data_IF_479610893218
#
_entry.id   IF_479610893218
#
_cell.length_a   1.000
_cell.length_b   1.000
_cell.length_c   1.000
_cell.angle_alpha   90.00
_cell.angle_beta   90.00
_cell.angle_gamma   90.00
#
_symmetry.space_group_name_H-M   'P 1'
#
loop_
_entity.id
_entity.type
_entity.pdbx_description
1 polymer ?
#
# COMPACT_ATOMS: atom_id res chain seq x y z
N UNK A 1 2.57 -25.29 -12.89
CA UNK A 1 3.80 -23.84 -12.96
C UNK A 1 3.01 -22.78 -14.00
N UNK A 2 2.96 -23.39 -15.28
CA UNK A 2 2.73 -22.29 -16.34
C UNK A 2 1.67 -21.39 -16.05
N UNK A 3 0.26 -21.89 -15.29
CA UNK A 3 -0.61 -21.11 -15.41
C UNK A 3 -0.42 -20.39 -14.05
N UNK A 4 0.20 -20.27 -13.10
CA UNK A 4 0.38 -20.00 -11.89
C UNK A 4 1.33 -18.52 -12.07
N UNK A 5 2.15 -18.58 -12.63
CA UNK A 5 3.65 -17.41 -13.00
C UNK A 5 2.61 -16.56 -14.25
N UNK A 6 1.60 -17.37 -15.23
CA UNK A 6 1.02 -16.23 -15.73
C UNK A 6 -0.13 -15.62 -15.36
N UNK A 7 -0.52 -15.92 -14.07
CA UNK A 7 -1.59 -15.45 -13.49
C UNK A 7 -1.17 -14.57 -12.67
N UNK A 8 0.24 -14.78 -12.14
CA UNK A 8 0.91 -14.02 -11.11
C UNK A 8 1.20 -12.52 -11.99
N UNK A 9 1.88 -12.71 -13.08
CA UNK A 9 2.24 -11.55 -13.71
C UNK A 9 0.91 -10.67 -14.58
N UNK A 10 -0.39 -11.58 -14.87
CA UNK A 10 -1.27 -10.48 -15.00
C UNK A 10 -2.34 -9.71 -13.92
N UNK A 11 -2.48 -10.88 -12.92
CA UNK A 11 -2.60 -10.45 -11.65
C UNK A 11 -1.93 -8.95 -10.95
N UNK A 12 -0.34 -9.02 -10.61
CA UNK A 12 0.28 -8.37 -10.56
C UNK A 12 0.40 -6.93 -11.29
N UNK A 13 0.10 -7.27 -12.96
CA UNK A 13 -0.24 -6.05 -13.29
C UNK A 13 -1.93 -4.94 -12.72
N UNK A 14 -2.95 -6.16 -12.61
CA UNK A 14 -3.94 -5.87 -12.54
C UNK A 14 -4.05 -4.61 -11.36
N UNK A 15 -3.14 -5.46 -9.96
CA UNK A 15 -2.85 -4.80 -8.80
C UNK A 15 -2.35 -3.51 -9.09
N UNK A 16 -1.51 -3.52 -9.98
CA UNK A 16 -0.57 -2.55 -10.19
C UNK A 16 -1.34 -1.30 -10.82
N UNK A 17 -2.36 -1.60 -11.71
CA UNK A 17 -2.84 -0.41 -12.62
C UNK A 17 -4.31 0.36 -11.71
N UNK A 18 -4.64 -0.78 -10.78
CA UNK A 18 -5.50 -0.10 -9.52
C UNK A 18 -4.84 0.95 -9.07
N UNK A 19 -3.52 0.56 -8.34
CA UNK A 19 -2.91 1.35 -7.76
C UNK A 19 -2.50 2.49 -8.70
N UNK A 20 -2.30 2.82 -9.72
CA UNK A 20 -1.85 3.88 -10.68
C UNK A 20 -2.83 4.42 -11.03
N UNK A 21 -4.24 4.09 -10.65
CA UNK A 21 -5.50 5.15 -11.11
C UNK A 21 -5.91 5.68 -9.75
N UNK A 22 -5.54 5.11 -8.47
CA UNK A 22 -5.49 5.50 -7.26
C UNK A 22 -4.24 6.67 -6.76
N UNK A 23 -3.07 6.44 -7.01
CA UNK A 23 -2.07 7.22 -6.72
C UNK A 23 -1.49 7.84 -7.62
N UNK A 24 -1.83 7.45 -9.62
CA UNK A 24 -0.73 8.04 -10.22
C UNK A 24 -1.79 8.80 -10.85
N UNK A 25 -3.07 9.47 -10.63
CA UNK A 25 -3.88 10.32 -11.53
C UNK A 25 -4.46 10.98 -10.29
N UNK A 26 -4.99 12.17 -10.58
CA UNK A 26 -5.54 13.47 -10.01
C UNK A 26 -6.58 12.63 -8.31
N UNK A 27 -6.76 11.77 -8.49
CA UNK A 27 -7.56 10.51 -7.68
C UNK A 27 -6.44 11.18 -6.36
N UNK A 28 -6.00 10.84 -6.42
CA UNK A 28 -4.48 11.26 -5.30
C UNK A 28 -4.82 12.10 -4.41
N UNK A 29 -5.37 13.38 -4.89
CA UNK A 29 -5.69 14.43 -3.85
C UNK A 29 -6.61 14.48 -3.19
N UNK A 30 -7.48 13.12 -3.57
CA UNK A 30 -8.19 12.97 -2.00
C UNK A 30 -7.84 12.54 -1.08
N UNK A 31 -6.91 12.23 -1.09
CA UNK A 31 -5.63 11.62 -0.20
C UNK A 31 -5.31 12.74 0.86
N UNK A 32 -4.46 13.89 -0.46
CA UNK A 32 -3.62 14.40 0.35
C UNK A 32 -4.30 16.22 0.71
N UNK A 33 -4.03 16.45 1.98
CA UNK A 33 -3.93 18.04 2.08
C UNK A 33 -3.01 18.58 1.58
N UNK A 34 -3.73 20.09 0.74
CA UNK A 34 -2.65 20.68 0.00
C UNK A 34 -2.27 21.78 0.56
N UNK A 35 -0.70 22.82 0.88
CA UNK A 35 -0.61 23.80 1.45
C UNK A 35 -0.68 24.69 0.43
N UNK A 36 -0.47 26.10 0.62
CA UNK A 36 0.12 26.92 -0.18
C UNK A 36 1.16 27.00 -0.87
N UNK A 37 2.03 27.48 -1.59
CA UNK A 37 3.04 27.44 -2.78
C UNK A 37 4.27 27.69 -1.89
N UNK A 38 3.90 28.90 -1.08
CA UNK A 38 5.17 29.81 -0.08
C UNK A 38 5.21 29.09 0.93
N UNK A 39 4.29 28.43 1.31
CA UNK A 39 3.87 27.64 2.44
C UNK A 39 4.83 26.03 2.47
N UNK A 40 4.93 25.69 1.57
CA UNK A 40 5.08 24.50 1.00
C UNK A 40 6.96 24.75 0.72
N UNK A 41 7.26 25.78 0.13
CA UNK A 41 8.90 26.02 -0.22
C UNK A 41 9.64 26.50 1.04
N UNK A 42 9.02 27.14 2.21
CA UNK A 42 9.16 27.36 3.22
C UNK A 42 9.26 26.35 4.34
N UNK A 43 8.45 25.29 3.94
CA UNK A 43 8.23 24.11 4.72
C UNK A 43 9.38 23.27 4.44
N UNK A 44 9.80 22.88 3.49
CA UNK A 44 10.48 22.00 2.49
C UNK A 44 11.98 22.75 3.09
N UNK A 45 12.53 24.19 2.83
CA UNK A 45 13.75 24.36 3.47
C UNK A 45 13.78 24.45 4.76
N UNK A 46 13.07 24.35 5.35
CA UNK A 46 12.68 23.98 6.98
C UNK A 46 13.47 22.66 7.21
N UNK A 47 12.60 21.62 6.77
CA UNK A 47 12.81 19.99 6.82
C UNK A 47 13.90 19.93 6.34
N UNK A 48 14.99 20.72 5.03
CA UNK A 48 16.46 20.47 4.85
C UNK A 48 17.34 20.88 6.25
N UNK A 49 16.93 21.86 6.60
CA UNK A 49 17.48 22.72 7.79
C UNK A 49 17.57 22.24 8.57
N UNK A 50 16.52 21.68 9.22
CA UNK A 50 16.87 20.92 10.74
C UNK A 50 16.75 18.79 10.11
N UNK A 51 16.32 18.36 9.52
CA UNK A 51 16.28 17.30 8.89
C UNK A 51 17.60 16.39 8.54
N UNK A 52 17.94 17.63 7.46
CA UNK A 52 19.39 17.08 6.70
C UNK A 52 20.19 17.00 7.26
N UNK A 53 21.05 17.08 8.04
CA UNK A 53 22.69 17.01 8.88
C UNK A 53 22.00 15.55 9.53
N UNK A 54 20.32 15.16 9.99
CA UNK A 54 20.54 13.91 10.34
C UNK A 54 20.05 12.66 9.20
N UNK A 55 19.87 13.00 8.25
CA UNK A 55 19.51 12.47 6.77
C UNK A 55 17.94 11.73 6.79
N UNK A 56 17.99 11.00 5.92
CA UNK A 56 16.99 10.08 5.34
C UNK A 56 16.66 9.20 6.58
N UNK A 57 15.16 9.69 6.71
CA UNK A 57 14.41 8.89 7.70
C UNK A 57 13.08 8.61 8.45
N UNK A 58 12.43 8.21 9.32
CA UNK A 58 11.42 8.39 10.07
C UNK A 58 11.29 9.41 10.84
N UNK A 59 10.80 10.82 10.89
CA UNK A 59 10.67 11.57 12.09
C UNK A 59 9.45 11.69 12.99
N UNK A 60 9.47 11.31 14.09
CA UNK A 60 8.19 11.51 15.14
C UNK A 60 8.74 13.10 15.75
N UNK A 61 7.89 14.07 15.65
CA UNK A 61 8.06 15.68 15.64
C UNK A 61 6.63 15.86 16.47
N UNK A 62 6.91 16.55 18.01
CA UNK A 62 8.24 16.36 18.65
C UNK A 62 8.87 15.30 18.83
N UNK A 63 9.57 14.89 19.17
CA UNK A 63 10.47 13.30 19.82
C UNK A 63 9.57 12.90 21.15
N UNK A 64 9.39 12.24 21.37
CA UNK A 64 9.05 11.81 22.93
C UNK A 64 10.12 11.66 23.76
N UNK A 65 11.55 11.11 23.48
CA UNK A 65 12.44 10.87 23.88
C UNK A 65 12.91 11.06 25.14
N UNK A 66 12.71 12.82 25.66
CA UNK A 66 12.85 13.22 26.78
C UNK A 66 11.66 13.93 27.48
N UNK A 67 11.42 14.73 28.65
CA UNK A 67 10.40 14.81 29.20
C UNK A 67 9.92 16.33 28.67
N UNK A 68 11.11 16.81 28.20
CA UNK A 68 10.54 17.87 27.18
C UNK A 68 10.03 17.59 26.35
N UNK A 69 10.10 16.55 25.59
CA UNK A 69 9.66 16.33 24.09
C UNK A 69 8.41 15.41 24.50
N UNK A 70 8.21 14.73 25.49
CA UNK A 70 6.94 14.49 26.23
C UNK A 70 6.02 15.54 25.78
N UNK A 71 6.27 16.62 26.73
CA UNK A 71 5.29 18.16 27.48
C UNK A 71 4.90 18.55 25.57
N UNK A 72 5.93 18.55 24.99
CA UNK A 72 5.45 19.31 24.20
C UNK A 72 4.59 18.57 22.79
N UNK A 73 4.69 17.07 22.86
CA UNK A 73 3.98 15.90 22.31
C UNK A 73 2.67 16.25 22.73
N UNK A 74 2.33 16.01 24.23
CA UNK A 74 0.97 16.91 24.90
C UNK A 74 0.31 17.76 24.71
N UNK A 75 1.21 19.31 23.99
CA UNK A 75 0.93 20.55 23.68
C UNK A 75 -0.07 20.24 22.11
N UNK A 76 1.11 19.32 21.63
CA UNK A 76 0.98 19.75 19.70
C UNK A 76 1.46 20.81 18.87
N UNK A 77 0.98 21.49 17.81
CA UNK A 77 0.96 19.78 17.30
C UNK A 77 1.97 18.51 16.77
N UNK A 78 1.29 17.53 16.57
CA UNK A 78 2.48 16.60 16.42
C UNK A 78 2.73 15.97 14.89
N UNK A 79 3.28 16.02 14.27
CA UNK A 79 3.94 15.32 12.90
C UNK A 79 4.71 13.95 12.67
N UNK A 80 4.24 12.93 12.21
CA UNK A 80 5.28 12.22 11.89
C UNK A 80 5.60 12.48 10.38
N UNK A 81 6.90 12.42 10.20
CA UNK A 81 7.64 13.00 8.35
C UNK A 81 8.69 11.87 7.93
N UNK A 82 8.06 11.42 6.52
CA UNK A 82 9.04 10.75 6.10
C UNK A 82 9.95 11.42 5.65
N UNK A 83 11.23 11.55 5.70
CA UNK A 83 11.90 12.28 5.24
C UNK A 83 12.96 11.48 4.25
N UNK A 84 12.91 12.13 3.08
CA UNK A 84 14.16 11.83 1.92
C UNK A 84 15.02 12.82 1.81
N UNK A 85 16.22 13.00 1.97
CA UNK A 85 17.63 13.29 2.17
C UNK A 85 17.62 14.19 0.17
N UNK A 86 17.07 13.44 -0.48
CA UNK A 86 17.64 13.55 -1.62
C UNK A 86 16.27 14.01 -3.03
N UNK A 87 16.90 14.80 -3.51
CA UNK A 87 15.47 14.98 -4.73
C UNK A 87 14.69 13.67 -5.41
N UNK A 88 13.79 13.78 -6.03
CA UNK A 88 13.19 12.09 -6.54
C UNK A 88 12.34 13.15 -8.03
N UNK A 89 13.13 12.44 -9.12
CA UNK A 89 12.70 12.92 -10.97
C UNK A 89 11.31 12.50 -10.53
N UNK A 90 10.63 13.05 -11.64
CA UNK A 90 9.22 12.94 -11.74
C UNK A 90 8.42 13.04 -13.56
N UNK A 91 8.13 12.21 -13.69
CA UNK A 91 7.77 10.64 -13.31
C UNK A 91 8.61 9.47 -12.56
N UNK A 92 9.05 9.00 -11.98
CA UNK A 92 9.74 8.18 -11.52
C UNK A 92 9.51 6.51 -11.98
N UNK A 93 10.64 6.67 -12.73
CA UNK A 93 10.37 5.42 -13.88
C UNK A 93 10.89 4.36 -12.89
N UNK A 94 11.76 4.40 -11.99
CA UNK A 94 11.90 3.07 -11.14
C UNK A 94 11.00 2.58 -9.84
N UNK A 95 10.52 3.86 -9.93
CA UNK A 95 9.27 3.34 -8.68
C UNK A 95 8.51 2.88 -9.46
N UNK A 96 7.76 2.94 -10.60
CA UNK A 96 6.82 2.46 -11.33
C UNK A 96 7.26 0.60 -11.75
N UNK A 97 8.56 0.71 -12.03
CA UNK A 97 8.69 -0.73 -12.69
C UNK A 97 9.43 -1.76 -11.19
N UNK A 98 9.82 -0.83 -9.93
CA UNK A 98 9.77 -1.44 -9.05
C UNK A 98 8.31 -1.79 -8.25
N UNK A 99 7.46 -0.96 -8.33
CA UNK A 99 5.93 -1.46 -7.79
C UNK A 99 5.26 -2.36 -8.51
N UNK A 100 5.46 -2.68 -10.12
CA UNK A 100 5.15 -3.63 -10.92
C UNK A 100 5.50 -4.89 -10.65
N UNK A 101 7.01 -4.88 -10.07
CA UNK A 101 7.80 -6.43 -10.16
C UNK A 101 6.55 -6.71 -8.50
N UNK A 102 6.85 -5.65 -7.41
CA UNK A 102 6.47 -5.84 -6.31
C UNK A 102 5.19 -6.95 -6.19
N UNK A 103 4.06 -6.14 -6.99
CA UNK A 103 3.11 -6.18 -6.93
C UNK A 103 2.92 -7.88 -7.85
N UNK A 104 4.00 -7.99 -8.65
CA UNK A 104 3.53 -9.24 -8.98
C UNK A 104 4.49 -10.40 -8.33
N UNK A 105 5.43 -9.98 -7.31
CA UNK A 105 5.93 -11.09 -6.25
C UNK A 105 4.85 -11.43 -5.37
N UNK A 106 4.10 -10.31 -4.83
CA UNK A 106 2.89 -10.67 -3.93
C UNK A 106 1.74 -10.98 -4.32
N UNK A 107 1.31 -10.83 -5.89
CA UNK A 107 0.20 -12.13 -6.65
C UNK A 107 0.80 -13.33 -6.41
N UNK A 108 2.11 -13.46 -6.78
CA UNK A 108 2.71 -14.87 -7.00
C UNK A 108 2.80 -15.39 -5.30
N UNK A 109 3.29 -14.79 -4.57
CA UNK A 109 3.08 -15.68 -2.73
C UNK A 109 1.30 -15.83 -2.41
N UNK A 110 0.68 -15.21 -2.88
CA UNK A 110 -0.93 -15.92 -2.55
C UNK A 110 -0.81 -16.19 -3.89
N UNK A 111 -0.86 -16.44 -5.23
CA UNK A 111 -1.10 -17.75 -5.66
C UNK A 111 -0.44 -19.10 -5.66
N UNK A 112 0.68 -19.04 -4.60
CA UNK A 112 1.63 -20.20 -3.71
C UNK A 112 0.95 -20.70 -2.94
N UNK A 113 -0.08 -19.81 -2.13
CA UNK A 113 -0.85 -20.50 -0.78
C UNK A 113 -2.34 -20.67 -1.41
N UNK A 114 -2.93 -19.85 -2.36
CA UNK A 114 -4.18 -20.23 -2.79
C UNK A 114 -4.09 -22.02 -3.73
N UNK A 115 -2.83 -22.21 -4.17
CA UNK A 115 -2.56 -23.10 -4.55
C UNK A 115 -2.60 -24.69 -4.02
N UNK A 116 -1.86 -24.07 -2.26
CA UNK A 116 -1.10 -24.91 -1.32
C UNK A 116 -2.74 -25.55 -0.67
N UNK A 117 -3.55 -24.20 -0.22
CA UNK A 117 -4.66 -24.58 0.50
C UNK A 117 -6.13 -24.55 0.07
N UNK A 118 -6.31 -23.75 -1.09
CA UNK A 118 -7.62 -24.11 -1.96
C UNK A 118 -7.38 -24.79 -3.34
N UNK A 119 -6.70 -25.52 -3.30
CA UNK A 119 -6.22 -26.06 -5.02
C UNK A 119 -7.91 -26.72 -5.64
N UNK A 120 -8.41 -27.10 -4.82
CA UNK A 120 -9.85 -27.79 -5.12
C UNK A 120 -11.21 -26.86 -4.93
N UNK A 121 -10.89 -25.51 -4.17
CA UNK A 121 -11.67 -24.91 -4.44
C UNK A 121 -12.27 -23.94 -5.90
N UNK A 122 -13.43 -24.13 -5.79
CA UNK A 122 -13.94 -23.06 -6.72
C UNK A 122 -13.04 -22.01 -7.12
N UNK A 123 -13.31 -21.12 -8.10
CA UNK A 123 -13.41 -19.43 -8.12
C UNK A 123 -13.44 -18.64 -7.33
N UNK A 124 -15.13 -18.77 -6.92
CA UNK A 124 -15.87 -17.64 -6.10
C UNK A 124 -14.97 -17.72 -4.41
N UNK A 125 -15.07 -19.43 -4.40
CA UNK A 125 -13.96 -19.21 -3.12
C UNK A 125 -12.77 -19.20 -2.53
N UNK A 126 -11.66 -18.95 -4.21
CA UNK A 126 -10.20 -18.58 -3.96
C UNK A 126 -10.59 -17.00 -4.17
N UNK A 127 -11.26 -16.65 -4.67
CA UNK A 127 -11.50 -14.83 -4.68
C UNK A 127 -12.09 -14.42 -3.43
N UNK A 128 -13.11 -15.23 -2.74
CA UNK A 128 -13.28 -14.58 -1.25
C UNK A 128 -12.34 -14.96 -0.41
N UNK A 129 -11.38 -16.21 -0.38
CA UNK A 129 -10.35 -16.26 0.22
C UNK A 129 -9.13 -15.22 0.58
N UNK A 130 -8.71 -14.43 -1.33
CA UNK A 130 -7.93 -13.38 -1.30
C UNK A 130 -8.52 -12.35 -0.41
N UNK A 131 -9.97 -12.05 -0.95
CA UNK A 131 -10.55 -10.62 -0.39
C UNK A 131 -11.19 -10.59 0.99
N UNK A 132 -10.88 -11.63 1.90
CA UNK A 132 -10.88 -12.02 3.38
C UNK A 132 -9.41 -11.82 3.95
N UNK A 133 -8.63 -12.53 3.89
CA UNK A 133 -6.89 -11.82 3.81
C UNK A 133 -6.28 -10.61 3.62
N UNK A 134 -7.38 -10.12 2.04
CA UNK A 134 -6.85 -8.56 1.99
C UNK A 134 -7.17 -7.65 2.95
N UNK A 135 -8.50 -8.12 3.23
CA UNK A 135 -9.29 -7.28 4.17
C UNK A 135 -8.83 -7.41 5.68
N UNK A 136 -8.83 -8.34 5.96
CA UNK A 136 -8.05 -8.37 8.01
C UNK A 136 -6.41 -8.07 7.88
N UNK A 137 -6.05 -7.66 6.89
CA UNK A 137 -4.15 -7.83 6.47
C UNK A 137 -4.54 -5.87 6.81
N UNK A 138 -5.33 -5.49 5.99
CA UNK A 138 -5.10 -3.84 5.33
C UNK A 138 -6.28 -3.07 6.23
N UNK A 139 -6.91 -3.72 6.95
CA UNK A 139 -7.83 -3.34 8.25
C UNK A 139 -7.10 -3.07 8.79
N UNK A 140 -5.81 -4.23 9.29
CA UNK A 140 -4.94 -3.60 10.52
C UNK A 140 -3.86 -2.64 10.39
N UNK A 141 -3.24 -3.23 9.47
CA UNK A 141 -2.32 -1.93 8.86
C UNK A 141 -2.43 -0.91 8.58
N UNK A 142 -3.64 -0.63 7.80
CA UNK A 142 -4.24 0.77 7.52
C UNK A 142 -4.81 1.41 8.05
N UNK A 143 -5.72 1.02 8.69
CA UNK A 143 -6.77 1.79 9.73
C UNK A 143 -6.22 1.41 11.24
N UNK A 144 -5.45 0.74 11.29
CA UNK A 144 -4.35 0.54 12.55
C UNK A 144 -3.76 1.76 12.70
N UNK A 145 -3.27 3.07 11.67
CA UNK A 145 -2.49 3.89 12.09
C UNK A 145 -3.24 5.14 12.54
N UNK A 146 -4.22 5.40 11.74
CA UNK A 146 -5.10 6.41 12.92
C UNK A 146 -5.60 5.74 14.62
N UNK A 147 -5.63 4.95 14.84
CA UNK A 147 -6.02 4.42 15.93
C UNK A 147 -4.78 4.09 17.03
N UNK A 148 -3.25 3.96 16.36
CA UNK A 148 -2.35 3.66 17.21
C UNK A 148 -1.57 4.49 17.39
N UNK A 149 -1.22 5.47 16.28
CA UNK A 149 -0.97 6.69 16.13
C UNK A 149 -1.00 7.55 15.49
N UNK A 150 -2.11 7.95 16.06
CA UNK A 150 -3.23 9.16 15.77
C UNK A 150 -3.01 9.77 14.42
N UNK A 151 -2.64 8.82 13.31
CA UNK A 151 -2.52 9.29 11.61
C UNK A 151 -4.29 10.16 11.37
N UNK A 152 -4.02 10.84 10.34
CA UNK A 152 -5.26 11.48 9.29
C UNK A 152 -5.68 10.36 8.92
N UNK A 153 -7.62 10.13 9.44
CA UNK A 153 -8.19 9.32 9.09
C UNK A 153 -8.84 9.27 7.23
N UNK A 154 -8.99 10.44 6.78
CA UNK A 154 -9.09 10.66 5.43
C UNK A 154 -7.73 9.72 4.49
N UNK A 155 -6.39 9.91 4.78
CA UNK A 155 -5.67 9.60 4.30
C UNK A 155 -5.75 7.58 4.30
N UNK A 156 -6.12 7.33 5.48
CA UNK A 156 -5.33 6.06 5.84
C UNK A 156 -6.80 5.38 5.43
N UNK A 157 -7.95 6.07 5.59
CA UNK A 157 -9.37 4.89 4.73
C UNK A 157 -8.81 5.14 3.18
N UNK A 158 -8.41 6.49 2.70
CA UNK A 158 -8.66 6.36 1.21
C UNK A 158 -7.22 4.69 0.72
N UNK A 159 -6.34 5.45 1.29
CA UNK A 159 -5.16 3.99 1.05
C UNK A 159 -5.73 2.80 1.50
N UNK A 160 -6.74 2.46 2.66
CA UNK A 160 -7.41 1.19 2.49
C UNK A 160 -8.34 0.92 1.21
N UNK A 161 -8.93 1.60 1.45
CA UNK A 161 -10.05 1.13 -0.42
C UNK A 161 -9.02 1.28 -1.39
N UNK A 162 -7.84 1.78 -1.71
CA UNK A 162 -7.47 1.33 -2.53
C UNK A 162 -6.38 0.07 -2.71
N UNK A 163 -5.81 -0.29 -1.49
CA UNK A 163 -5.21 -1.07 -1.20
C UNK A 163 -6.58 -2.95 -1.62
N UNK A 164 -7.65 -2.72 -0.69
CA UNK A 164 -8.55 -3.19 -0.89
C UNK A 164 -8.52 -3.84 -2.80
N UNK A 165 -9.22 -2.73 -3.07
CA UNK A 165 -9.54 -2.66 -4.73
C UNK A 165 -8.46 -3.44 -5.50
N UNK A 166 -7.29 -2.82 -5.53
CA UNK A 166 -6.26 -3.53 -6.19
C UNK A 166 -6.10 -5.46 -5.47
N UNK A 167 -6.06 -5.60 -4.32
CA UNK A 167 -6.45 -7.18 -3.88
C UNK A 167 -7.69 -7.56 -4.60
N UNK A 168 -8.84 -6.95 -4.70
CA UNK A 168 -9.37 -7.33 -5.24
C UNK A 168 -9.32 -8.11 -7.00
N UNK A 169 -8.47 -6.58 -7.78
CA UNK A 169 -8.53 -7.05 -8.91
C UNK A 169 -7.52 -8.53 -9.17
N UNK A 170 -6.38 -7.89 -8.09
CA UNK A 170 -5.83 -9.35 -7.95
C UNK A 170 -6.07 -10.45 -8.04
N UNK A 171 -6.82 -10.80 -6.91
CA UNK A 171 -7.34 -11.96 -6.48
C UNK A 171 -8.52 -12.41 -7.77
N UNK A 172 -9.32 -11.29 -8.23
CA UNK A 172 -10.28 -12.01 -9.70
C UNK A 172 -9.24 -12.54 -10.50
N UNK A 173 -7.41 -12.12 -10.71
CA UNK A 173 -7.24 -12.52 -12.01
C UNK A 173 -6.39 -14.03 -11.75
N UNK A 174 -5.77 -13.80 -10.79
CA UNK A 174 -4.98 -15.02 -10.20
C UNK A 174 -6.05 -16.44 -9.82
N UNK A 175 -7.22 -16.06 -8.62
CA UNK A 175 -8.23 -17.32 -8.73
C UNK A 175 -8.65 -17.76 -10.63
N UNK A 176 -8.70 -17.07 -11.22
CA UNK A 176 -9.06 -17.69 -12.72
C UNK A 176 -8.01 -18.59 -13.34
N UNK A 177 -6.88 -17.99 -12.93
CA UNK A 177 -5.81 -18.75 -13.96
C UNK A 177 -5.51 -20.13 -13.30
N UNK A 178 -5.79 -19.99 -11.37
CA UNK A 178 -5.07 -21.62 -10.83
C UNK A 178 -6.49 -22.42 -11.80
N UNK A 179 -5.86 -24.12 -11.56
CA UNK A 179 -6.23 -24.99 -12.49
C UNK A 179 -7.73 -25.25 -11.33
N UNK A 180 -9.06 -25.28 -11.95
CA UNK A 180 -10.09 -25.65 -11.44
C UNK A 180 -10.70 -26.87 -11.42
N UNK A 181 -11.08 -28.01 -9.83
CA UNK A 181 -11.42 -29.28 -10.32
C UNK A 181 -11.68 -29.77 -11.33
N UNK A 182 -11.09 -31.02 -12.06
CA UNK A 182 -12.10 -30.85 -13.02
C UNK A 182 -13.29 -32.15 -12.17
N UNK A 183 -15.28 -31.89 -12.94
CA UNK A 183 -16.02 -32.29 -12.59
C UNK A 183 -16.18 -33.74 -12.97
N UNK A 184 -14.82 -34.37 -11.90
CA UNK A 184 -15.12 -36.00 -12.23
C UNK A 184 -16.71 -36.42 -12.87
N UNK A 185 -16.46 -36.90 -13.73
CA UNK A 185 -18.18 -37.48 -14.29
C UNK A 185 -18.89 -38.06 -13.72
N UNK A 186 -19.90 -38.06 -13.26
CA UNK A 186 -20.99 -38.67 -12.24
C UNK A 186 -21.72 -39.31 -13.89
N UNK A 187 -20.74 -40.70 -14.16
CA UNK A 187 -21.44 -42.05 -14.60
C UNK A 187 -22.18 -42.71 -14.08
#
# INVERSE_FOLDING_TARGET
>A
MPRLLIGSVLGGLAMWLVGFVFWGTPLSLLAYKQVAAGDSAALQAALAQHLGPTGTGAYWIPSPGSAAGTELVGRGPNALVQFVNSGIALPDTGALIGGLILAILCVLVAGIALRSCAARASFADRFKLVLLFAAAITLYTDLGQPVFNHMPWGYFTYLWVSDLLSWAAAGAVIAWFLPHPRSEGRE
#
